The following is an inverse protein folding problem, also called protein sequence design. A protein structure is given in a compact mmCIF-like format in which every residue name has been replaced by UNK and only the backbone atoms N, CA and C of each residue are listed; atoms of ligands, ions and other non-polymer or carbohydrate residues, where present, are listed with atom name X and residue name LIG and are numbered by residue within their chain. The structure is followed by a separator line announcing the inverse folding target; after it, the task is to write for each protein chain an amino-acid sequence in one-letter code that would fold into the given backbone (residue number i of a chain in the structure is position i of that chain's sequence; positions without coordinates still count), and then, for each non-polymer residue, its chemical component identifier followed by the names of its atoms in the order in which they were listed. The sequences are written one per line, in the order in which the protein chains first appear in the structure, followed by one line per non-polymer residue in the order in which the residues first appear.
data_IF_655351583299
#
_entry.id   IF_655351583299
#
_cell.length_a   1.000
_cell.length_b   1.000
_cell.length_c   1.000
_cell.angle_alpha   90.00
_cell.angle_beta   90.00
_cell.angle_gamma   90.00
#
_symmetry.space_group_name_H-M   'P 1'
#
loop_
_entity.id
_entity.type
_entity.pdbx_description
1 polymer ?
#
# COMPACT_ATOMS: atom_id res chain seq x y z
N UNK A 1 -8.83 -15.93 5.40
CA UNK A 1 -7.64 -14.42 6.07
C UNK A 1 -6.38 -14.59 5.93
N UNK A 2 -5.98 -15.88 6.27
CA UNK A 2 -4.16 -15.67 6.18
C UNK A 2 -3.59 -15.65 4.83
N UNK A 3 -4.33 -16.15 3.47
CA UNK A 3 -3.92 -15.65 2.37
C UNK A 3 -4.01 -14.37 1.89
N UNK A 4 -5.05 -13.49 2.36
CA UNK A 4 -4.93 -11.73 2.62
C UNK A 4 -4.12 -11.13 3.27
N UNK A 5 -3.54 -11.87 3.93
CA UNK A 5 -2.33 -11.23 4.77
C UNK A 5 -1.06 -11.22 4.05
N UNK A 6 -1.13 -12.75 3.25
CA UNK A 6 0.66 -13.03 2.22
C UNK A 6 0.14 -12.40 1.49
N UNK A 7 -1.28 -12.30 0.45
CA UNK A 7 -1.47 -11.01 -0.36
C UNK A 7 -0.91 -9.60 -0.32
N UNK A 8 -1.02 -9.49 0.92
CA UNK A 8 -0.95 -7.77 1.52
C UNK A 8 0.59 -7.90 1.93
N UNK A 9 0.93 -8.74 2.26
CA UNK A 9 2.46 -8.72 2.48
C UNK A 9 3.74 -8.50 1.13
N UNK A 10 2.88 -9.30 0.10
CA UNK A 10 3.52 -9.19 -1.36
C UNK A 10 2.91 -7.91 -1.86
N UNK A 11 1.88 -7.45 -2.00
CA UNK A 11 1.56 -5.83 -2.52
C UNK A 11 2.35 -5.10 -1.60
N UNK A 12 2.93 -5.15 -0.40
CA UNK A 12 3.76 -4.19 0.32
C UNK A 12 5.44 -4.20 -0.01
N UNK A 13 5.52 -5.28 -0.79
CA UNK A 13 6.94 -5.75 -0.66
C UNK A 13 7.26 -5.18 -2.33
N UNK A 14 6.03 -5.51 -3.67
CA UNK A 14 6.37 -5.01 -4.93
C UNK A 14 6.27 -3.11 -4.86
N UNK A 15 5.46 -2.79 -3.60
CA UNK A 15 5.07 -1.15 -3.38
C UNK A 15 6.48 -0.47 -3.27
N UNK A 16 7.15 -1.22 -2.44
CA UNK A 16 8.08 -0.43 -1.81
C UNK A 16 9.56 -0.78 -3.18
N UNK A 17 9.22 -1.68 -3.28
CA UNK A 17 10.55 -1.68 -4.39
C UNK A 17 10.23 -0.85 -6.17
N UNK A 18 8.58 -0.71 -6.24
CA UNK A 18 8.45 0.03 -7.25
C UNK A 18 9.51 1.40 -7.54
N UNK A 19 8.80 2.41 -6.76
CA UNK A 19 10.04 3.55 -6.57
C UNK A 19 11.22 3.45 -7.42
N UNK A 20 12.24 2.22 -6.74
CA UNK A 20 13.25 2.25 -7.17
C UNK A 20 13.42 1.40 -8.81
N UNK A 21 12.87 0.99 -8.63
CA UNK A 21 12.69 0.39 -10.13
C UNK A 21 11.77 0.97 -10.95
N UNK A 22 10.60 1.99 -11.19
CA UNK A 22 10.61 2.88 -12.06
C UNK A 22 11.89 4.27 -12.36
N UNK A 23 12.50 4.26 -11.06
CA UNK A 23 13.82 5.01 -11.07
C UNK A 23 15.14 4.74 -12.20
N UNK A 24 14.70 3.45 -12.07
CA UNK A 24 16.13 2.91 -12.67
C UNK A 24 15.31 2.51 -14.27
N UNK A 25 14.75 2.35 -14.16
CA UNK A 25 14.06 2.00 -16.32
C UNK A 25 13.44 3.53 -16.52
N UNK A 26 13.60 4.49 -15.81
CA UNK A 26 13.70 6.34 -16.45
C UNK A 26 14.98 6.77 -16.28
N UNK A 27 16.01 6.22 -15.84
CA UNK A 27 17.56 6.62 -15.80
C UNK A 27 17.43 7.29 -14.98
N UNK A 28 17.04 7.99 -13.76
CA UNK A 28 16.40 9.28 -12.49
C UNK A 28 17.18 8.58 -11.66
N UNK A 29 17.68 7.40 -11.68
CA UNK A 29 18.39 6.72 -10.66
C UNK A 29 19.76 5.67 -11.18
N UNK A 30 20.49 5.23 -10.20
CA UNK A 30 21.27 4.16 -10.64
C UNK A 30 21.72 3.31 -9.44
N UNK A 31 22.18 2.14 -9.86
CA UNK A 31 22.03 1.05 -9.00
C UNK A 31 23.52 1.65 -7.37
N UNK A 32 24.67 2.38 -7.95
CA UNK A 32 25.58 3.03 -6.97
C UNK A 32 24.54 3.93 -6.28
N UNK A 33 23.53 4.66 -6.60
CA UNK A 33 23.10 5.34 -5.64
C UNK A 33 22.15 5.07 -4.81
N UNK A 34 21.23 3.74 -5.37
CA UNK A 34 20.04 2.82 -3.93
C UNK A 34 21.06 2.35 -3.25
N UNK A 35 22.28 2.16 -3.71
CA UNK A 35 22.93 0.75 -2.77
C UNK A 35 24.19 1.46 -1.99
N UNK A 36 24.07 3.13 -2.11
CA UNK A 36 24.96 4.11 -0.97
C UNK A 36 23.86 4.42 0.20
N UNK A 37 24.30 5.22 0.87
CA UNK A 37 23.42 5.81 1.91
C UNK A 37 22.32 7.13 1.27
N UNK A 38 22.44 7.26 0.15
CA UNK A 38 21.43 8.69 0.06
C UNK A 38 21.64 9.46 0.28
N UNK A 39 22.39 10.25 0.90
CA UNK A 39 22.68 11.27 1.79
C UNK A 39 21.91 12.56 1.24
N UNK A 40 22.35 12.30 -0.44
CA UNK A 40 21.67 13.65 -1.41
C UNK A 40 20.33 13.32 -1.93
N UNK A 41 19.00 14.19 -1.76
CA UNK A 41 17.99 13.63 -2.59
C UNK A 41 18.39 13.37 -4.05
N UNK A 42 17.43 12.74 -4.88
CA UNK A 42 17.43 12.32 -6.51
C UNK A 42 17.34 13.61 -6.78
N UNK A 43 18.04 13.98 -7.53
CA UNK A 43 18.05 15.07 -8.19
C UNK A 43 16.73 14.99 -9.93
N UNK A 44 15.77 16.04 -9.88
CA UNK A 44 15.18 15.84 -11.02
C UNK A 44 14.31 13.93 -10.82
N UNK A 45 13.43 14.07 -9.90
CA UNK A 45 13.09 13.18 -9.28
C UNK A 45 11.71 12.54 -10.21
N UNK A 46 11.34 11.61 -10.84
CA UNK A 46 10.28 11.79 -12.15
C UNK A 46 8.77 11.60 -11.07
N UNK A 47 7.69 12.48 -11.84
CA UNK A 47 6.66 12.13 -10.85
C UNK A 47 6.28 11.27 -10.70
N UNK A 48 6.59 10.33 -11.87
CA UNK A 48 5.86 8.80 -11.49
C UNK A 48 6.59 7.72 -10.34
N UNK A 49 7.72 8.29 -10.11
CA UNK A 49 8.10 7.99 -9.30
C UNK A 49 8.21 8.42 -7.45
N UNK A 50 7.57 9.43 -7.22
CA UNK A 50 7.08 10.16 -6.28
C UNK A 50 6.04 9.64 -6.36
N UNK A 51 5.08 9.45 -6.89
CA UNK A 51 3.63 9.07 -6.89
C UNK A 51 3.82 7.48 -6.06
N UNK A 52 4.59 6.73 -6.43
CA UNK A 52 4.71 5.20 -6.28
C UNK A 52 5.66 5.55 -4.88
N UNK A 53 6.15 6.39 -4.78
CA UNK A 53 6.57 6.30 -3.06
C UNK A 53 5.73 6.66 -2.04
N UNK A 54 4.76 7.73 -2.55
CA UNK A 54 3.45 8.25 -1.28
C UNK A 54 2.77 7.40 -1.26
N UNK A 55 2.10 6.93 -2.35
CA UNK A 55 1.27 5.41 -2.55
C UNK A 55 1.78 4.74 -1.33
N UNK A 56 2.92 3.91 -1.63
CA UNK A 56 3.98 2.93 -0.63
C UNK A 56 3.78 3.36 0.60
N UNK A 57 4.08 4.87 1.12
CA UNK A 57 4.04 5.51 2.19
C UNK A 57 2.43 5.09 3.00
N UNK A 58 1.44 5.46 2.32
CA UNK A 58 0.22 5.48 2.60
C UNK A 58 -0.16 3.85 2.86
N UNK A 59 -0.06 2.70 2.18
CA UNK A 59 0.02 1.59 2.42
C UNK A 59 0.69 1.07 4.02
N UNK A 60 2.14 1.77 4.08
CA UNK A 60 2.97 1.42 5.58
C UNK A 60 1.46 1.98 6.49
N UNK A 61 1.11 3.12 6.47
CA UNK A 61 0.61 3.95 7.53
C UNK A 61 -0.81 3.09 8.22
N UNK A 62 -1.22 2.58 6.76
CA UNK A 62 -2.50 1.77 7.32
C UNK A 62 -2.44 0.59 8.08
N UNK A 63 -1.04 0.13 7.11
CA UNK A 63 -1.08 -1.53 7.41
C UNK A 63 -0.70 -2.30 8.99
N UNK A 64 -0.30 -1.08 9.71
CA UNK A 64 -0.29 -2.02 11.03
C UNK A 64 -1.67 -1.99 11.64
N UNK A 65 -3.18 -1.30 11.33
CA UNK A 65 -4.29 -1.35 11.73
C UNK A 65 -4.93 -2.58 11.27
N UNK A 66 -4.19 -2.90 9.68
CA UNK A 66 -5.13 -3.77 8.71
C UNK A 66 -4.54 -5.08 10.13
N UNK A 67 -3.14 -5.47 9.66
CA UNK A 67 -2.62 -6.52 10.64
C UNK A 67 -3.24 -6.83 11.89
N UNK A 68 -3.63 -5.84 12.96
CA UNK A 68 -4.05 -6.27 13.99
C UNK A 68 -5.22 -6.57 13.99
N UNK A 69 -6.51 -6.13 12.98
CA UNK A 69 -7.70 -6.67 13.36
C UNK A 69 -7.76 -7.79 12.53
N UNK A 70 -7.04 -8.13 11.33
CA UNK A 70 -6.76 -9.24 11.00
C UNK A 70 -5.89 -10.70 11.48
N UNK A 71 -4.71 -10.75 12.35
CA UNK A 71 -4.55 -11.40 13.79
C UNK A 71 -5.81 -11.85 14.58
N UNK A 72 -6.86 -10.54 14.86
CA UNK A 72 -7.51 -10.76 15.98
C UNK A 72 -8.63 -11.22 15.50
N UNK A 73 -9.01 -10.96 14.52
CA UNK A 73 -10.02 -11.84 13.50
C UNK A 73 -9.87 -13.66 13.62
N UNK A 74 -8.59 -13.89 13.31
CA UNK A 74 -8.44 -14.92 13.30
C UNK A 74 -8.34 -15.98 14.92
N UNK A 75 -7.75 -14.87 15.39
CA UNK A 75 -7.83 -15.47 17.17
C UNK A 75 -8.98 -15.86 17.73
N UNK A 76 -10.41 -15.15 17.65
CA UNK A 76 -11.30 -14.77 17.61
C UNK A 76 -12.80 -15.84 16.55
N UNK A 77 -12.27 -16.00 15.51
CA UNK A 77 -13.18 -16.75 14.27
C UNK A 77 -13.98 -15.59 14.32
N UNK A 78 -13.99 -14.63 13.59
CA UNK A 78 -14.54 -13.53 13.43
C UNK A 78 -14.76 -13.38 11.68
N UNK A 79 -15.57 -13.34 11.09
CA UNK A 79 -16.40 -13.34 10.18
C UNK A 79 -15.97 -12.18 9.13
N UNK A 80 -14.61 -11.80 8.96
CA UNK A 80 -14.07 -10.32 8.64
C UNK A 80 -13.27 -10.76 7.28
N UNK A 81 -13.28 -12.00 6.75
CA UNK A 81 -12.48 -12.26 5.24
C UNK A 81 -12.76 -11.66 4.05
N UNK A 82 -13.97 -11.21 3.71
CA UNK A 82 -14.85 -10.58 2.66
C UNK A 82 -14.50 -8.56 3.13
N UNK A 83 -14.45 -8.51 4.16
CA UNK A 83 -14.16 -7.07 4.21
C UNK A 83 -12.32 -6.96 3.98
N UNK A 84 -11.89 -7.97 4.32
CA UNK A 84 -10.43 -7.97 4.17
C UNK A 84 -9.93 -8.13 2.72
N UNK A 85 -10.65 -8.85 2.30
CA UNK A 85 -10.76 -8.76 0.70
C UNK A 85 -10.75 -7.90 -0.47
N UNK A 86 -11.92 -7.20 0.35
CA UNK A 86 -12.33 -5.98 -0.34
C UNK A 86 -11.38 -4.51 0.09
N UNK A 87 -10.73 -4.45 1.55
CA UNK A 87 -9.88 -3.61 1.66
C UNK A 87 -8.65 -3.94 0.80
N UNK A 88 -8.29 -5.15 0.64
CA UNK A 88 -6.70 -5.49 -0.02
C UNK A 88 -7.40 -5.26 -1.60
N UNK A 89 -8.11 -5.03 -2.45
CA UNK A 89 -8.41 -4.80 -3.50
C UNK A 89 -8.45 -3.34 -3.72
N UNK A 90 -9.07 -2.79 -2.83
CA UNK A 90 -8.92 -0.75 -2.61
C UNK A 90 -7.57 -0.46 -2.50
N UNK A 91 -6.82 -1.85 -2.18
CA UNK A 91 -5.50 -0.74 -1.95
C UNK A 91 -4.18 -0.76 -2.95
N UNK A 92 -5.15 -2.16 -3.77
CA UNK A 92 -4.26 -2.15 -5.19
C UNK A 92 -5.05 -1.59 -6.37
N UNK A 93 -6.00 -1.63 -6.34
CA UNK A 93 -6.90 0.08 -6.89
C UNK A 93 -5.88 1.74 -6.74
N UNK A 94 -5.67 1.55 -5.59
CA UNK A 94 -5.37 2.71 -4.80
C UNK A 94 -4.07 3.08 -5.54
N UNK A 95 -2.78 1.79 -5.73
CA UNK A 95 -1.62 2.51 -6.01
C UNK A 95 -2.01 2.73 -7.78
N UNK A 96 -2.64 2.00 -8.53
CA UNK A 96 -3.16 2.01 -9.79
C UNK A 96 -4.06 3.79 -9.95
N UNK A 97 -4.97 4.02 -9.23
CA UNK A 97 -5.51 5.63 -9.33
C UNK A 97 -4.36 6.66 -9.10
N UNK A 98 -3.38 6.27 -7.92
CA UNK A 98 -2.56 7.15 -7.75
C UNK A 98 -1.20 7.27 -8.83
N UNK A 99 -0.79 5.98 -9.68
CA UNK A 99 -0.16 6.28 -10.64
C UNK A 99 -0.45 7.07 -11.93
N UNK A 100 -2.05 6.19 -11.99
CA UNK A 100 -2.62 7.49 -13.50
C UNK A 100 -3.18 8.54 -13.23
N UNK A 101 -3.18 9.04 -11.92
CA UNK A 101 -3.18 10.78 -11.46
C UNK A 101 -4.73 11.06 -11.14
N UNK A 102 -5.17 9.75 -10.82
CA UNK A 102 -6.99 10.10 -11.07
C UNK A 102 -7.41 10.40 -9.24
N UNK A 103 -7.16 11.69 -8.75
CA UNK A 103 -7.50 12.70 -7.74
C UNK A 103 -8.54 11.79 -6.75
N UNK A 104 -9.81 12.25 -7.66
CA UNK A 104 -11.18 12.61 -6.65
C UNK A 104 -11.01 10.80 -6.96
N UNK A 105 -11.24 9.55 -7.58
CA UNK A 105 -11.42 8.01 -7.35
C UNK A 105 -10.31 7.66 -6.26
N UNK A 106 -9.37 8.18 -6.39
CA UNK A 106 -8.08 8.24 -5.33
C UNK A 106 -9.01 8.48 -3.89
N UNK A 107 -9.30 9.22 -3.92
CA UNK A 107 -9.85 9.83 -2.02
C UNK A 107 -10.83 9.11 -1.85
N UNK A 108 -11.10 8.74 -2.91
CA UNK A 108 -12.85 7.64 -2.87
C UNK A 108 -12.38 6.33 -2.29
N UNK A 109 -11.17 5.91 -2.81
CA UNK A 109 -10.80 4.34 -2.87
C UNK A 109 -10.53 4.22 -1.41
N UNK A 110 -9.26 5.61 -1.33
CA UNK A 110 -8.92 5.67 0.16
C UNK A 110 -9.98 5.41 1.19
N UNK A 111 -11.05 6.41 1.12
CA UNK A 111 -12.13 6.25 1.85
C UNK A 111 -12.70 4.78 2.37
N UNK A 112 -13.54 4.45 1.60
CA UNK A 112 -13.61 2.83 1.04
C UNK A 112 -12.72 1.82 2.16
N UNK A 113 -11.68 2.43 2.15
CA UNK A 113 -10.47 1.59 2.90
C UNK A 113 -10.44 1.52 4.13
N UNK A 114 -10.91 3.04 4.59
CA UNK A 114 -10.98 2.85 6.09
C UNK A 114 -12.10 2.48 6.64
N UNK A 115 -12.94 2.67 5.42
CA UNK A 115 -14.65 2.17 6.12
C UNK A 115 -14.33 0.64 6.13
N UNK A 116 -13.80 0.15 5.60
CA UNK A 116 -13.81 -1.27 5.88
C UNK A 116 -12.79 -2.14 6.87
N UNK A 117 -11.96 -1.29 7.20
CA UNK A 117 -10.66 -1.12 8.69
C UNK A 117 -12.04 -0.88 10.07
N UNK A 118 -12.29 -0.31 10.03
CA UNK A 118 -13.66 0.18 10.98
C UNK A 118 -14.44 -1.05 10.98
N UNK A 119 -15.41 -1.66 9.82
CA UNK A 119 -16.20 -2.50 10.05
C UNK A 119 -15.76 -3.86 10.33
N UNK A 120 -14.48 -4.05 10.32
CA UNK A 120 -13.60 -4.98 10.55
C UNK A 120 -13.63 -4.97 12.04
N UNK A 121 -12.89 -3.74 12.54
CA UNK A 121 -12.96 -3.43 14.12
C UNK A 121 -14.44 -4.03 14.75
N UNK A 122 -15.71 -3.39 14.10
CA UNK A 122 -17.27 -3.44 14.34
C UNK A 122 -17.49 -5.27 15.21
N UNK A 123 -16.81 -5.67 14.15
CA UNK A 123 -17.23 -7.44 13.84
C UNK A 123 -16.32 -8.64 14.94
N UNK A 124 -15.52 -7.14 15.46
CA UNK A 124 -14.90 -8.05 16.61
C UNK A 124 -15.47 -7.41 18.50
N UNK A 125 -16.37 -6.53 17.98
CA UNK A 125 -16.84 -5.96 19.25
C UNK A 125 -18.76 -6.91 19.21
#
# INVERSE_FOLDING_TARGET
MLEIILFTGLLLLVQLTLPSTLGLMTGATSLNYLAGARDEPMANMPVSVARAKRAANNLVETLPVFLTLAVLSIMMEAQTAELAAIWLGLRVAYVFAYLAHVNHIRTLIWSGSVVCLIMMGLELV
#
